data_IF_450336375649
#
_entry.id   IF_450336375649
#
_cell.length_a   1.000
_cell.length_b   1.000
_cell.length_c   1.000
_cell.angle_alpha   90.00
_cell.angle_beta   90.00
_cell.angle_gamma   90.00
#
_symmetry.space_group_name_H-M   'P 1'
#
loop_
_entity.id
_entity.type
_entity.pdbx_description
1 polymer ?
#
# COMPACT_ATOMS: atom_id res chain seq x y z
N UNK A 1 15.52 -13.01 3.11
CA UNK A 1 14.71 -12.46 2.33
C UNK A 1 14.65 -11.53 2.91
N UNK A 2 14.12 -10.44 2.59
CA UNK A 2 14.56 -8.96 3.18
C UNK A 2 13.32 -8.31 3.44
N UNK A 3 12.06 -9.07 4.05
CA UNK A 3 10.91 -9.11 4.76
C UNK A 3 10.59 -7.48 4.20
N UNK A 4 11.07 -6.78 5.61
CA UNK A 4 10.46 -5.04 5.60
C UNK A 4 10.58 -4.47 4.51
N UNK A 5 12.00 -4.93 3.62
CA UNK A 5 12.46 -4.43 2.63
C UNK A 5 11.21 -4.45 1.49
N UNK A 6 10.53 -5.38 1.66
CA UNK A 6 9.18 -6.13 0.46
C UNK A 6 7.75 -5.70 1.05
N UNK A 7 8.18 -5.74 2.32
CA UNK A 7 6.42 -4.85 3.01
C UNK A 7 6.67 -3.72 2.92
N UNK A 8 8.02 -3.16 2.62
CA UNK A 8 7.88 -1.28 2.44
C UNK A 8 6.88 -1.15 0.82
N UNK A 9 7.63 -1.82 0.05
CA UNK A 9 7.33 -1.54 -1.05
C UNK A 9 6.11 -1.96 -1.28
N UNK A 10 5.33 -3.01 -1.35
CA UNK A 10 3.88 -3.30 -1.20
C UNK A 10 3.30 -1.88 -0.14
N UNK A 11 3.54 -1.66 0.35
CA UNK A 11 2.89 -0.48 0.88
C UNK A 11 2.97 0.30 0.58
N UNK A 12 3.85 0.97 -0.05
CA UNK A 12 4.16 2.14 -1.16
C UNK A 12 3.57 1.67 -2.11
N UNK A 13 3.35 0.83 -3.22
CA UNK A 13 2.47 0.42 -4.04
C UNK A 13 0.93 0.49 -4.02
N UNK A 14 0.54 -0.16 -2.69
CA UNK A 14 -0.84 0.25 -3.00
C UNK A 14 -1.27 1.71 -2.28
N UNK A 15 -0.24 2.36 -1.98
CA UNK A 15 -0.94 3.89 -1.05
C UNK A 15 -0.90 4.52 -2.42
N UNK A 16 0.20 3.72 -3.77
CA UNK A 16 0.15 4.86 -5.29
C UNK A 16 -1.16 4.03 -6.11
N UNK A 17 -1.60 3.03 -6.37
CA UNK A 17 -2.70 2.26 -6.57
C UNK A 17 -3.68 3.41 -6.40
N UNK A 18 -4.15 3.91 -5.05
CA UNK A 18 -4.99 4.17 -4.45
C UNK A 18 -5.12 5.58 -5.17
N UNK A 19 -4.27 6.16 -5.11
CA UNK A 19 -3.89 7.79 -5.64
C UNK A 19 -4.05 7.74 -7.14
N UNK A 20 -3.37 6.59 -8.03
CA UNK A 20 -3.79 6.42 -9.18
C UNK A 20 -5.59 6.33 -9.69
N UNK A 21 -6.45 5.33 -8.42
CA UNK A 21 -8.01 6.09 -8.84
C UNK A 21 -8.11 7.21 -8.66
N UNK A 22 -8.05 7.75 -7.62
CA UNK A 22 -8.25 9.59 -7.34
C UNK A 22 -8.11 10.36 -8.05
N UNK A 23 -6.81 10.39 -8.37
CA UNK A 23 -6.18 10.98 -9.74
C UNK A 23 -7.45 10.85 -10.93
N UNK A 24 -7.18 9.74 -11.18
CA UNK A 24 -8.17 9.43 -12.88
C UNK A 24 -9.45 10.02 -12.40
N UNK A 25 -9.92 9.73 -11.22
CA UNK A 25 -11.47 9.99 -11.20
C UNK A 25 -11.48 11.45 -11.10
N UNK A 26 -10.59 12.27 -10.31
CA UNK A 26 -11.19 13.71 -10.14
C UNK A 26 -10.84 14.18 -11.28
N UNK A 27 -9.90 13.60 -12.08
CA UNK A 27 -9.46 14.40 -13.63
C UNK A 27 -10.92 14.10 -15.01
N UNK A 28 -11.94 12.69 -14.76
CA UNK A 28 -12.61 11.97 -15.10
C UNK A 28 -11.68 11.47 -16.44
N UNK A 29 -10.93 10.74 -16.04
CA UNK A 29 -9.67 10.17 -16.56
C UNK A 29 -9.98 8.59 -16.26
N UNK A 30 -9.62 7.48 -17.39
CA UNK A 30 -9.62 6.15 -17.04
C UNK A 30 -8.38 6.14 -16.46
N UNK A 31 -8.32 5.12 -15.61
CA UNK A 31 -6.46 4.63 -14.95
C UNK A 31 -5.49 3.74 -15.68
N UNK A 32 -4.62 4.61 -15.19
CA UNK A 32 -3.51 4.49 -16.41
C UNK A 32 -2.94 3.18 -16.21
N UNK A 33 -3.22 2.10 -16.84
CA UNK A 33 -2.86 0.40 -16.65
C UNK A 33 -1.09 0.47 -17.24
N UNK A 34 -0.73 1.77 -17.65
CA UNK A 34 0.98 1.22 -17.68
C UNK A 34 1.13 1.63 -16.41
N UNK A 35 0.72 2.57 -15.51
CA UNK A 35 1.34 3.14 -14.25
C UNK A 35 0.95 1.65 -13.27
N UNK A 36 -0.41 1.26 -13.83
CA UNK A 36 -0.27 -0.06 -12.81
C UNK A 36 0.66 -1.09 -12.59
N UNK A 37 0.75 -1.16 -13.77
CA UNK A 37 1.91 -2.71 -14.11
C UNK A 37 3.18 -2.49 -13.63
N UNK A 38 3.48 -0.79 -13.84
CA UNK A 38 4.97 -0.64 -12.92
C UNK A 38 4.92 -0.53 -11.33
N UNK A 39 3.56 -0.09 -11.22
CA UNK A 39 3.35 -0.26 -9.29
C UNK A 39 3.25 -2.16 -8.52
N UNK A 40 2.44 -3.02 -9.46
CA UNK A 40 2.78 -4.14 -9.21
C UNK A 40 4.26 -4.73 -9.62
N UNK A 41 5.09 -4.11 -10.21
CA UNK A 41 6.43 -4.62 -10.49
C UNK A 41 7.31 -4.32 -9.31
N UNK A 42 6.49 -2.97 -8.97
CA UNK A 42 7.54 -2.47 -7.67
C UNK A 42 6.94 -2.72 -6.17
N UNK A 43 5.91 -3.44 -6.28
CA UNK A 43 5.62 -4.35 -4.47
C UNK A 43 6.35 -5.63 -4.75
N UNK A 44 6.94 -6.31 -5.97
CA UNK A 44 7.30 -7.30 -6.13
C UNK A 44 9.26 -6.91 -5.48
N UNK A 45 9.80 -5.84 -5.69
CA UNK A 45 10.95 -5.37 -5.55
C UNK A 45 11.47 -4.55 -3.89
N UNK A 46 12.36 -5.30 -2.87
CA UNK A 46 12.39 -4.89 -2.18
C UNK A 46 12.85 -3.60 -2.25
N UNK A 47 12.54 -2.61 -1.00
CA UNK A 47 13.55 -1.01 -0.86
C UNK A 47 14.68 -1.55 0.67
N UNK A 48 15.36 -0.58 -0.30
CA UNK A 48 16.74 -0.56 0.43
C UNK A 48 17.03 0.08 1.62
N UNK A 49 16.33 1.07 2.31
CA UNK A 49 16.08 2.54 2.75
C UNK A 49 15.30 2.17 3.16
N UNK A 50 15.33 2.48 4.64
CA UNK A 50 14.49 2.30 5.88
C UNK A 50 14.12 1.03 6.16
N UNK A 51 14.76 0.09 6.05
CA UNK A 51 14.53 -1.59 6.68
C UNK A 51 14.57 -1.66 7.73
N UNK A 52 15.62 -1.12 7.96
CA UNK A 52 16.84 -1.45 9.33
C UNK A 52 15.96 -1.22 10.64
N UNK A 53 15.03 -0.08 10.38
CA UNK A 53 14.34 0.71 11.70
C UNK A 53 13.00 -0.39 11.77
N UNK A 54 12.29 -1.13 10.44
CA UNK A 54 11.09 -2.16 10.50
C UNK A 54 11.46 -3.05 11.28
N UNK A 55 12.58 -3.75 10.56
CA UNK A 55 12.98 -5.33 11.55
C UNK A 55 13.06 -4.81 12.93
N UNK A 56 13.91 -3.82 13.23
CA UNK A 56 14.38 -3.64 14.76
C UNK A 56 13.09 -3.39 15.63
N UNK A 57 11.80 -2.99 15.18
CA UNK A 57 10.40 -2.80 15.73
C UNK A 57 9.20 -3.86 15.68
N UNK A 58 9.15 -4.33 14.71
CA UNK A 58 8.21 -5.47 14.51
C UNK A 58 8.71 -6.56 14.21
N UNK A 59 8.53 -7.89 15.03
CA UNK A 59 8.74 -9.35 14.64
C UNK A 59 9.01 -10.04 13.23
N UNK A 60 9.21 -10.72 12.55
CA UNK A 60 9.16 -11.53 11.33
C UNK A 60 8.13 -12.02 10.79
N UNK A 61 6.93 -12.84 12.27
CA UNK A 61 5.51 -13.17 11.96
C UNK A 61 4.81 -11.86 11.79
N UNK A 62 4.64 -11.03 12.81
CA UNK A 62 3.76 -10.42 12.29
C UNK A 62 4.34 -9.24 11.00
N UNK A 63 5.21 -8.87 10.91
CA UNK A 63 5.84 -7.98 9.43
C UNK A 63 5.45 -9.00 8.29
N UNK A 64 5.63 -10.63 8.34
CA UNK A 64 5.36 -10.93 7.21
C UNK A 64 3.41 -11.46 7.42
N UNK A 65 2.83 -11.14 8.76
CA UNK A 65 1.40 -10.80 8.05
C UNK A 65 0.62 -10.15 7.44
N UNK A 66 1.66 -8.90 7.94
CA UNK A 66 1.01 -7.22 7.26
C UNK A 66 1.55 -7.52 5.85
N UNK A 67 2.85 -7.72 5.66
CA UNK A 67 2.91 -7.85 4.52
C UNK A 67 2.01 -8.90 3.41
N UNK A 68 1.76 -10.23 3.85
CA UNK A 68 0.55 -10.40 2.85
C UNK A 68 -1.15 -10.10 2.73
N UNK A 69 -1.38 -9.47 4.13
CA UNK A 69 -2.52 -8.77 3.86
C UNK A 69 -2.53 -7.57 2.66
N UNK A 70 -1.40 -6.66 2.56
CA UNK A 70 -1.01 -5.44 2.02
C UNK A 70 -0.50 -6.17 0.70
N UNK A 71 0.07 -7.30 0.54
CA UNK A 71 -0.24 -7.78 -1.38
C UNK A 71 -1.42 -8.31 -1.30
N UNK A 72 -2.10 -9.10 -0.79
CA UNK A 72 -3.67 -9.24 -1.30
C UNK A 72 -4.57 -7.74 -1.93
N UNK A 73 -4.02 -6.68 -0.64
CA UNK A 73 -5.46 -6.20 -1.80
C UNK A 73 -4.28 -4.90 -2.26
N UNK A 74 -3.25 -5.13 -3.16
CA UNK A 74 -2.34 -4.76 -4.16
C UNK A 74 -3.01 -5.58 -5.09
N UNK A 75 -3.16 -6.91 -5.32
CA UNK A 75 -4.14 -7.62 -6.33
C UNK A 75 -5.38 -7.28 -6.41
N UNK A 76 -5.86 -7.29 -5.10
CA UNK A 76 -7.33 -7.09 -5.35
C UNK A 76 -7.38 -5.68 -6.37
N UNK A 77 -6.60 -4.19 -6.38
CA UNK A 77 -6.71 -3.12 -6.55
C UNK A 77 -6.21 -3.33 -8.03
N UNK A 78 -5.53 -3.95 -8.52
CA UNK A 78 -5.06 -4.60 -9.64
C UNK A 78 -5.57 -4.88 -10.53
N UNK A 79 -6.33 -6.24 -10.31
CA UNK A 79 -7.52 -6.79 -10.83
C UNK A 79 -8.91 -5.79 -10.98
N UNK A 80 -8.98 -4.89 -10.48
CA UNK A 80 -10.39 -4.27 -10.13
C UNK A 80 -9.56 -3.22 -11.31
N UNK A 81 -8.67 -2.65 -11.76
CA UNK A 81 -8.27 -1.81 -12.51
C UNK A 81 -8.04 -2.24 -13.62
N UNK A 82 -7.68 -3.50 -13.99
CA UNK A 82 -7.59 -4.22 -14.75
C UNK A 82 -9.40 -4.31 -15.77
N UNK A 83 -10.26 -4.52 -14.81
CA UNK A 83 -11.23 -5.57 -14.90
C UNK A 83 -12.29 -4.15 -15.58
N UNK A 84 -12.60 -4.13 -16.74
CA UNK A 84 -13.16 -2.92 -17.56
C UNK A 84 -15.35 -3.59 -17.25
N UNK A 85 -15.81 -4.61 -16.46
CA UNK A 85 -16.82 -4.97 -15.95
C UNK A 85 -17.50 -3.79 -14.86
N UNK A 86 -16.47 -3.94 -13.82
CA UNK A 86 -16.62 -2.74 -12.77
C UNK A 86 -16.48 -1.43 -13.09
N UNK A 87 -17.90 -1.10 -12.89
CA UNK A 87 -17.69 0.69 -12.80
C UNK A 87 -16.96 1.42 -11.76
N UNK A 88 -16.94 2.90 -11.65
CA UNK A 88 -16.31 3.15 -10.81
C UNK A 88 -16.41 3.17 -9.33
N UNK A 89 -18.05 3.19 -8.84
CA UNK A 89 -18.40 2.79 -7.25
C UNK A 89 -17.85 1.42 -6.91
N UNK A 90 -18.10 0.29 -8.01
CA UNK A 90 -17.08 -0.63 -7.41
C UNK A 90 -15.60 -0.82 -6.98
N UNK A 91 -15.16 -0.25 -7.91
CA UNK A 91 -13.72 0.24 -7.88
C UNK A 91 -13.19 0.86 -6.59
N UNK A 92 -14.24 1.85 -6.27
CA UNK A 92 -14.01 2.80 -5.44
C UNK A 92 -13.99 2.04 -3.79
N UNK A 93 -15.01 1.19 -3.41
CA UNK A 93 -15.52 0.70 -2.96
C UNK A 93 -13.97 -0.42 -2.38
N UNK A 94 -13.43 -1.19 -3.49
CA UNK A 94 -12.12 -1.99 -3.25
C UNK A 94 -11.29 -0.47 -2.61
N UNK A 95 -10.93 0.40 -2.99
CA UNK A 95 -9.59 1.48 -3.09
C UNK A 95 -10.66 1.75 -1.64
N UNK A 96 -11.21 1.92 -0.80
CA UNK A 96 -11.09 2.35 0.14
C UNK A 96 -11.31 0.94 1.36
N UNK A 97 -11.50 -0.33 0.99
CA UNK A 97 -10.93 -1.27 1.75
C UNK A 97 -9.66 -1.59 1.98
N UNK A 98 -8.80 -1.03 0.52
CA UNK A 98 -7.28 -0.97 0.49
C UNK A 98 -6.46 0.38 1.83
N UNK A 99 -7.49 1.47 1.78
CA UNK A 99 -6.81 2.69 2.67
C UNK A 99 -7.65 2.18 3.60
N UNK A 100 -8.33 1.77 4.34
CA UNK A 100 -8.56 1.16 5.45
C UNK A 100 -7.26 0.25 6.09
N UNK A 101 -7.32 -0.99 5.23
CA UNK A 101 -5.76 -2.11 5.32
C UNK A 101 -4.48 -1.13 5.52
N UNK A 102 -4.21 0.17 4.32
CA UNK A 102 -3.12 0.93 4.69
C UNK A 102 -3.07 1.95 6.23
N UNK A 103 -4.30 2.32 6.93
CA UNK A 103 -4.25 2.65 8.03
C UNK A 103 -4.31 2.09 9.23
N UNK A 104 -5.17 0.45 8.78
CA UNK A 104 -4.68 -0.65 10.22
C UNK A 104 -3.10 -0.95 10.45
N UNK A 105 -2.79 -1.64 9.10
CA UNK A 105 -1.06 -1.62 9.18
C UNK A 105 -0.28 -0.50 9.82
N UNK A 106 -0.18 0.35 9.46
CA UNK A 106 0.13 1.47 10.01
C UNK A 106 0.43 2.04 11.05
N UNK A 107 -1.12 1.99 12.06
CA UNK A 107 -1.13 1.73 13.28
C UNK A 107 -0.89 1.26 14.15
N UNK A 108 -0.94 -0.53 13.52
CA UNK A 108 0.02 -1.33 14.38
C UNK A 108 1.61 -1.43 14.39
N UNK A 109 2.20 -0.74 13.30
CA UNK A 109 3.89 -0.54 13.62
C UNK A 109 3.93 0.82 14.43
N UNK A 110 3.01 2.22 14.76
CA UNK A 110 2.96 3.03 15.91
C UNK A 110 2.48 2.10 16.86
N UNK A 111 1.82 1.72 16.97
CA UNK A 111 2.15 0.77 18.70
C UNK A 111 3.17 -0.13 19.11
N UNK A 112 4.22 -0.55 18.24
CA UNK A 112 5.55 -1.08 18.05
C UNK A 112 6.65 0.11 18.22
N UNK A 113 6.60 1.13 17.98
CA UNK A 113 7.44 2.07 17.42
C UNK A 113 6.76 3.41 18.20
N UNK A 114 6.35 3.34 19.91
CA UNK A 114 6.01 4.35 20.97
C UNK A 114 5.15 5.20 20.32
N UNK A 115 3.89 5.17 19.56
CA UNK A 115 2.58 5.99 19.05
C UNK A 115 3.58 6.48 17.70
N UNK A 116 4.92 6.20 17.33
CA UNK A 116 5.37 7.17 15.59
C UNK A 116 5.62 5.94 14.76
N UNK A 117 5.61 6.43 13.36
CA UNK A 117 5.74 5.98 12.42
C UNK A 117 7.58 6.05 12.13
N UNK A 118 8.16 5.08 12.01
CA UNK A 118 9.26 4.87 11.75
C UNK A 118 10.28 5.56 11.01
N UNK A 119 9.60 5.92 9.49
CA UNK A 119 10.12 6.57 8.51
C UNK A 119 9.31 7.66 8.19
N UNK A 120 10.14 8.50 7.47
CA UNK A 120 9.11 10.20 6.73
C UNK A 120 8.62 9.64 5.23
N UNK A 121 8.54 8.34 4.92
CA UNK A 121 7.93 7.49 4.13
C UNK A 121 6.52 6.67 4.24
N UNK A 122 6.87 6.36 5.25
CA UNK A 122 5.46 5.73 6.15
C UNK A 122 4.44 6.90 6.77
N UNK A 123 5.35 8.17 7.75
CA UNK A 123 4.15 9.42 7.59
C UNK A 123 3.89 9.85 6.22
N UNK A 124 4.53 10.02 5.42
CA UNK A 124 3.51 10.67 3.91
C UNK A 124 2.38 9.77 4.03
N UNK A 125 2.49 8.48 3.97
CA UNK A 125 1.70 7.52 3.92
C UNK A 125 0.38 7.92 4.63
N UNK A 126 0.42 7.83 5.59
CA UNK A 126 -0.13 8.16 6.69
C UNK A 126 -1.30 9.16 6.41
N UNK A 127 -0.38 10.20 5.93
CA UNK A 127 -1.26 11.71 5.83
C UNK A 127 -2.12 11.79 4.70
N UNK A 128 -1.24 10.79 3.52
CA UNK A 128 -1.87 10.80 1.92
C UNK A 128 -3.16 9.92 1.99
N UNK A 129 -2.89 8.99 2.61
CA UNK A 129 -4.38 8.27 3.11
C UNK A 129 -5.29 8.73 3.87
N UNK A 130 -4.90 9.64 4.85
CA UNK A 130 -5.83 10.64 6.02
C UNK A 130 -6.45 9.67 7.15
N UNK A 131 -5.34 9.03 7.23
CA UNK A 131 -5.57 7.97 8.26
C UNK A 131 -4.84 9.53 9.93
#
# INVERSE_FOLDING_TARGET
>A
MDIAGLFVASVSALGSLIQAFYTARDSNKKIDNHKVRLLQKRAKKPLKIGIKTIDAIIDDKLLAALSNDIEKHNLILIDAFSNSQLNEAEKAVKVEAARQQICKTLTEIKKFNNDQLPTKRLEKLWLSNRC
#
